data_IF_655880164703
#
_entry.id   IF_655880164703
#
_cell.length_a   1.000
_cell.length_b   1.000
_cell.length_c   1.000
_cell.angle_alpha   90.00
_cell.angle_beta   90.00
_cell.angle_gamma   90.00
#
_symmetry.space_group_name_H-M   'P 1'
#
loop_
_entity.id
_entity.type
_entity.pdbx_description
1 polymer ?
#
# COMPACT_ATOMS: atom_id res chain seq x y z
N UNK A 1 -2.95 4.64 70.05
CA UNK A 1 -3.92 4.66 68.32
C UNK A 1 -2.50 5.25 67.24
N UNK A 2 -2.22 3.79 66.99
CA UNK A 2 -2.45 2.95 66.24
C UNK A 2 -2.28 3.99 64.84
N UNK A 3 -0.70 3.71 63.90
CA UNK A 3 0.18 4.35 63.18
C UNK A 3 -0.53 3.21 61.93
N UNK A 4 -1.88 3.74 61.54
CA UNK A 4 -2.69 3.09 60.32
C UNK A 4 -3.56 3.92 59.52
N UNK A 5 -3.12 5.75 58.99
CA UNK A 5 -3.38 6.43 58.40
C UNK A 5 -2.16 7.51 57.13
N UNK A 6 -1.05 6.63 56.92
CA UNK A 6 -0.51 7.38 55.71
C UNK A 6 0.31 6.31 54.38
N UNK A 7 -0.93 5.70 54.36
CA UNK A 7 -0.85 4.81 53.02
C UNK A 7 -1.61 4.90 51.52
N UNK A 8 -2.77 5.85 51.68
CA UNK A 8 -3.45 5.74 51.08
C UNK A 8 -3.46 6.54 49.56
N UNK A 9 -2.22 7.45 49.08
CA UNK A 9 -2.26 8.55 48.10
C UNK A 9 -1.02 8.79 47.62
N UNK A 10 -0.16 7.65 47.39
CA UNK A 10 0.71 7.44 46.43
C UNK A 10 0.17 6.72 45.26
N UNK A 11 -0.85 6.06 45.72
CA UNK A 11 -0.82 5.13 44.25
C UNK A 11 -1.92 5.31 43.20
N UNK A 12 -2.58 6.72 43.50
CA UNK A 12 -3.42 7.07 42.56
C UNK A 12 -2.46 8.21 41.67
N UNK A 13 -1.00 8.36 41.81
CA UNK A 13 -0.80 9.87 40.70
C UNK A 13 0.27 8.70 39.14
N UNK A 14 0.82 7.55 39.81
CA UNK A 14 1.79 6.83 38.69
C UNK A 14 0.85 5.88 37.76
N UNK A 15 -0.30 5.60 37.65
CA UNK A 15 -0.91 4.79 36.99
C UNK A 15 -1.72 5.95 35.49
N UNK A 16 -1.62 7.01 35.55
CA UNK A 16 -2.36 8.18 34.56
C UNK A 16 -0.98 7.90 33.37
N UNK A 17 0.09 8.26 33.38
CA UNK A 17 1.37 8.31 32.52
C UNK A 17 1.03 7.54 31.58
N UNK A 18 0.87 6.21 32.09
CA UNK A 18 1.17 4.84 31.35
C UNK A 18 -0.07 4.11 30.68
N UNK A 19 -1.57 4.93 30.79
CA UNK A 19 -2.35 4.75 29.86
C UNK A 19 -2.17 5.36 28.35
N UNK A 20 -1.38 6.18 28.57
CA UNK A 20 -1.62 7.20 26.73
C UNK A 20 -0.57 6.75 25.87
N UNK A 21 0.27 5.67 25.77
CA UNK A 21 1.06 5.43 25.28
C UNK A 21 0.72 4.25 24.41
N UNK A 22 -0.38 3.57 24.15
CA UNK A 22 -0.76 2.68 22.99
C UNK A 22 -1.82 3.22 22.29
N UNK A 23 -1.05 4.54 21.62
CA UNK A 23 -1.57 4.38 20.38
C UNK A 23 -0.60 4.07 19.80
N UNK A 24 -1.39 2.86 19.05
CA UNK A 24 -0.68 1.87 18.21
C UNK A 24 -0.43 2.74 16.75
N UNK A 25 0.43 2.78 16.25
CA UNK A 25 0.17 3.64 14.94
C UNK A 25 -0.13 2.28 14.12
N UNK A 26 -1.76 2.65 13.86
CA UNK A 26 -2.34 1.94 12.63
C UNK A 26 -1.27 1.76 11.89
N UNK A 27 -1.08 0.35 11.27
CA UNK A 27 -0.16 0.21 9.56
C UNK A 27 -1.35 0.98 8.72
N UNK A 28 -0.15 1.79 8.48
CA UNK A 28 -0.24 3.00 6.95
C UNK A 28 -0.41 1.82 5.86
N UNK A 29 -1.23 1.54 5.16
CA UNK A 29 -1.40 1.01 3.72
C UNK A 29 -1.80 1.38 2.69
N UNK A 30 -1.09 1.21 2.32
CA UNK A 30 -0.76 1.48 -0.13
C UNK A 30 -1.68 0.90 -0.58
N UNK A 31 -2.87 1.20 -0.61
CA UNK A 31 -4.11 0.05 -1.24
C UNK A 31 -3.94 1.22 -2.58
N UNK A 32 -4.13 0.62 -3.71
CA UNK A 32 -4.12 1.41 -4.82
C UNK A 32 -3.80 0.28 -6.11
N UNK A 33 -3.90 0.68 -6.94
CA UNK A 33 -3.41 -0.04 -8.66
C UNK A 33 -3.98 0.92 -9.95
N UNK A 34 -3.59 0.55 -11.03
CA UNK A 34 -3.30 1.07 -11.98
C UNK A 34 -4.22 1.24 -13.00
N UNK A 35 -4.12 2.85 -13.06
CA UNK A 35 -5.71 2.67 -14.26
C UNK A 35 -5.45 3.95 -15.50
N UNK A 36 -4.15 4.18 -15.77
CA UNK A 36 -3.85 4.49 -16.95
C UNK A 36 -2.35 4.17 -17.36
N UNK A 37 -1.79 3.12 -18.02
CA UNK A 37 -2.59 2.21 -18.50
C UNK A 37 -3.47 0.98 -17.72
N UNK A 38 -4.74 0.97 -17.67
CA UNK A 38 -5.57 -0.40 -16.78
C UNK A 38 -4.64 -1.24 -16.47
N UNK A 39 -4.74 -1.61 -14.98
CA UNK A 39 -4.01 -2.94 -14.76
C UNK A 39 -4.89 -4.36 -15.40
N UNK A 40 -4.63 -5.18 -15.49
CA UNK A 40 -5.32 -6.94 -15.30
C UNK A 40 -6.39 -6.65 -13.99
N UNK A 41 -5.98 -6.61 -13.08
CA UNK A 41 -6.83 -7.08 -11.55
C UNK A 41 -7.99 -5.71 -11.87
N UNK A 42 -7.66 -3.91 -12.23
CA UNK A 42 -8.52 -3.29 -12.26
C UNK A 42 -9.39 -3.04 -13.67
N UNK A 43 -9.10 -3.90 -14.81
CA UNK A 43 -10.00 -4.05 -15.69
C UNK A 43 -11.24 -5.17 -15.38
N UNK A 44 -10.69 -6.21 -14.46
CA UNK A 44 -11.56 -7.40 -14.44
C UNK A 44 -12.86 -6.99 -13.31
N UNK A 45 -12.17 -6.03 -12.26
CA UNK A 45 -12.90 -5.79 -11.46
C UNK A 45 -13.76 -4.73 -12.15
N UNK A 46 -13.45 -4.05 -13.30
CA UNK A 46 -14.59 -3.14 -13.36
C UNK A 46 -15.58 -3.72 -14.82
N UNK A 47 -15.00 -5.06 -15.36
CA UNK A 47 -16.11 -6.24 -15.97
C UNK A 47 -16.79 -6.64 -14.99
N UNK A 48 -17.13 -6.58 -13.79
CA UNK A 48 -17.90 -6.78 -12.79
C UNK A 48 -17.59 -8.27 -11.90
N UNK A 49 -16.92 -8.34 -10.14
CA UNK A 49 -16.58 -9.95 -9.95
C UNK A 49 -17.42 -10.96 -9.98
N UNK A 50 -18.43 -10.29 -10.23
CA UNK A 50 -19.61 -12.21 -9.83
C UNK A 50 -19.95 -12.92 -11.57
N UNK A 51 -19.72 -12.02 -12.57
CA UNK A 51 -20.02 -12.13 -13.90
C UNK A 51 -19.03 -11.25 -15.00
N UNK A 52 -17.95 -11.56 -15.27
CA UNK A 52 -16.81 -11.04 -15.86
C UNK A 52 -16.94 -10.97 -17.51
N UNK A 53 -17.24 -9.87 -18.28
CA UNK A 53 -17.67 -10.33 -19.50
C UNK A 53 -16.32 -10.88 -20.67
N UNK A 54 -15.05 -10.57 -20.43
CA UNK A 54 -13.87 -11.13 -20.92
C UNK A 54 -13.47 -12.69 -20.67
N UNK A 55 -13.05 -13.11 -21.59
CA UNK A 55 -12.65 -14.43 -21.70
C UNK A 55 -11.18 -14.90 -20.66
N UNK A 56 -10.45 -13.97 -20.49
CA UNK A 56 -9.20 -13.90 -19.61
C UNK A 56 -9.56 -13.75 -18.25
N UNK A 57 -10.58 -12.31 -18.00
CA UNK A 57 -10.93 -11.93 -16.45
C UNK A 57 -11.88 -13.45 -15.60
N UNK A 58 -12.71 -13.79 -16.75
CA UNK A 58 -13.98 -15.65 -16.12
C UNK A 58 -12.31 -16.40 -16.08
N UNK A 59 -11.79 -16.43 -16.91
CA UNK A 59 -9.89 -17.51 -16.62
C UNK A 59 -9.85 -17.08 -14.74
N UNK A 60 -9.82 -15.47 -14.63
CA UNK A 60 -9.06 -15.58 -12.72
C UNK A 60 -10.23 -15.91 -12.45
N UNK A 61 -11.66 -15.56 -12.55
CA UNK A 61 -12.43 -15.71 -11.57
C UNK A 61 -12.46 -17.42 -11.35
N UNK A 62 -12.28 -18.16 -12.23
CA UNK A 62 -12.46 -19.59 -12.40
C UNK A 62 -11.14 -20.01 -11.41
N UNK A 63 -9.91 -19.64 -11.88
CA UNK A 63 -8.72 -20.31 -11.02
C UNK A 63 -9.05 -19.27 -9.75
N UNK A 64 -9.19 -18.53 -9.10
CA UNK A 64 -8.96 -17.59 -7.43
C UNK A 64 -10.28 -17.06 -6.88
N UNK A 65 -11.76 -17.34 -7.70
CA UNK A 65 -12.84 -16.50 -6.77
C UNK A 65 -12.92 -15.36 -7.44
N UNK A 66 -13.74 -14.94 -6.86
CA UNK A 66 -14.26 -13.55 -7.20
C UNK A 66 -13.87 -12.18 -6.05
N UNK A 67 -12.97 -13.16 -4.84
CA UNK A 67 -12.91 -11.93 -4.14
C UNK A 67 -11.56 -11.46 -4.16
N UNK A 68 -10.39 -12.46 -5.50
CA UNK A 68 -9.30 -11.10 -5.93
C UNK A 68 -9.56 -9.58 -6.13
N UNK A 69 -10.63 -10.07 -7.04
CA UNK A 69 -11.46 -8.64 -7.73
C UNK A 69 -11.95 -7.51 -6.72
N UNK A 70 -12.62 -8.30 -5.67
CA UNK A 70 -12.83 -7.26 -4.73
C UNK A 70 -11.97 -6.79 -3.83
N UNK A 71 -10.78 -7.04 -3.87
CA UNK A 71 -9.46 -7.32 -2.99
C UNK A 71 -8.07 -6.23 -4.15
N UNK A 72 -8.78 -5.60 -5.43
CA UNK A 72 -7.89 -5.33 -6.61
C UNK A 72 -7.14 -4.34 -6.14
N UNK A 73 -7.32 -3.51 -4.90
CA UNK A 73 -6.23 -2.77 -4.42
C UNK A 73 -5.26 -3.08 -3.70
N UNK A 74 -5.20 -4.44 -3.70
CA UNK A 74 -4.14 -4.84 -2.66
C UNK A 74 -3.20 -6.32 -3.27
N UNK A 75 -2.87 -6.03 -4.51
CA UNK A 75 -1.80 -6.73 -5.05
C UNK A 75 -0.45 -6.03 -4.48
N UNK A 76 -0.19 -6.70 -3.62
CA UNK A 76 0.80 -6.19 -2.17
C UNK A 76 2.17 -7.68 -1.97
N UNK A 77 3.02 -6.89 -1.44
CA UNK A 77 3.77 -7.63 -0.62
C UNK A 77 4.64 -7.05 0.71
N UNK A 78 3.96 -7.33 2.23
CA UNK A 78 3.92 -6.57 3.20
C UNK A 78 5.61 -6.34 3.58
N UNK A 79 6.72 -6.98 3.16
CA UNK A 79 7.84 -7.32 3.34
C UNK A 79 8.71 -7.43 2.45
N UNK A 80 8.53 -6.24 1.19
CA UNK A 80 9.35 -6.15 0.34
C UNK A 80 10.61 -6.04 0.21
N UNK A 81 10.43 -4.44 0.87
CA UNK A 81 11.65 -3.92 1.29
C UNK A 81 12.89 -3.55 -0.01
N UNK A 82 12.17 -2.96 -1.29
CA UNK A 82 12.95 -3.07 -2.37
C UNK A 82 13.30 -4.63 -3.03
N UNK A 83 13.15 -5.80 -2.19
CA UNK A 83 13.86 -7.14 -2.88
C UNK A 83 13.37 -7.37 -4.02
N UNK A 84 12.60 -7.02 -4.81
CA UNK A 84 11.38 -7.17 -5.73
C UNK A 84 11.56 -8.25 -6.66
N UNK A 85 13.07 -8.62 -7.02
CA UNK A 85 13.26 -9.84 -7.99
C UNK A 85 13.79 -11.01 -7.32
N UNK A 86 14.38 -11.03 -5.94
CA UNK A 86 14.82 -12.17 -4.96
C UNK A 86 13.70 -12.26 -4.79
N UNK A 87 12.49 -11.70 -4.36
CA UNK A 87 11.29 -12.67 -3.48
C UNK A 87 10.22 -12.51 -4.72
N UNK A 88 9.97 -12.15 -6.07
CA UNK A 88 8.81 -12.73 -6.89
C UNK A 88 9.87 -13.59 -7.95
N UNK A 89 8.86 -15.08 -8.28
CA UNK A 89 9.77 -15.82 -8.40
C UNK A 89 9.05 -15.61 -10.39
N UNK A 90 9.99 -15.97 -11.31
CA UNK A 90 9.60 -15.93 -12.90
C UNK A 90 8.29 -16.58 -12.57
N UNK A 91 7.35 -16.24 -13.60
CA UNK A 91 6.05 -16.72 -14.32
C UNK A 91 5.18 -16.11 -12.64
N UNK A 92 5.44 -15.48 -12.05
CA UNK A 92 4.67 -15.01 -10.83
C UNK A 92 4.40 -13.63 -10.76
N UNK A 93 4.66 -12.85 -11.36
CA UNK A 93 4.96 -11.26 -11.63
C UNK A 93 3.56 -10.26 -11.49
N UNK A 94 2.76 -11.00 -11.70
CA UNK A 94 1.14 -10.30 -11.80
C UNK A 94 0.78 -10.53 -10.40
N UNK A 95 0.92 -11.87 -10.36
CA UNK A 95 0.03 -12.19 -8.54
C UNK A 95 1.17 -12.04 -7.37
N UNK A 96 2.25 -11.97 -7.98
CA UNK A 96 3.43 -11.34 -6.97
C UNK A 96 3.72 -12.94 -5.81
N UNK A 97 3.71 -13.70 -6.29
CA UNK A 97 3.58 -15.05 -5.66
C UNK A 97 2.67 -15.77 -4.77
N UNK A 98 1.11 -14.35 -4.45
CA UNK A 98 0.18 -14.64 -3.63
C UNK A 98 -0.83 -15.46 -4.30
N UNK A 99 -1.20 -16.85 -3.61
CA UNK A 99 -2.23 -17.47 -3.84
C UNK A 99 -3.31 -17.04 -4.45
N UNK A 100 -3.66 -16.26 -3.50
CA UNK A 100 -5.02 -14.85 -3.66
C UNK A 100 -5.24 -14.41 -5.47
N UNK A 101 -4.22 -13.99 -5.83
CA UNK A 101 -4.20 -13.51 -6.79
C UNK A 101 -3.24 -14.29 -7.96
N UNK A 102 -3.43 -15.72 -8.29
CA UNK A 102 -2.71 -16.55 -8.64
C UNK A 102 -3.49 -16.08 -10.23
N UNK A 103 -4.59 -16.17 -10.05
CA UNK A 103 -5.27 -16.09 -11.71
C UNK A 103 -4.65 -14.72 -12.84
N UNK A 104 -4.16 -13.91 -12.02
CA UNK A 104 -3.72 -12.85 -12.62
C UNK A 104 -2.08 -12.94 -13.39
N UNK A 105 -1.51 -14.64 -13.60
CA UNK A 105 -0.27 -15.08 -13.84
C UNK A 105 -0.44 -15.94 -15.32
N UNK A 106 -1.70 -16.03 -15.81
CA UNK A 106 -2.22 -16.78 -16.96
C UNK A 106 -1.39 -16.13 -18.42
N UNK A 107 -0.79 -16.90 -18.94
CA UNK A 107 -0.22 -16.55 -20.41
C UNK A 107 -1.50 -16.46 -21.24
N UNK A 108 -1.83 -15.62 -21.30
CA UNK A 108 -2.81 -15.24 -22.36
C UNK A 108 -2.27 -13.70 -23.41
N UNK A 109 -3.26 -14.44 -24.34
CA UNK A 109 -3.00 -12.51 -25.51
C UNK A 109 -4.49 -11.93 -25.65
N UNK A 110 -5.22 -12.40 -24.58
CA UNK A 110 -6.56 -11.68 -24.96
C UNK A 110 -7.07 -11.11 -23.45
N UNK A 111 -5.83 -10.95 -22.48
CA UNK A 111 -5.98 -9.78 -21.62
C UNK A 111 -6.89 -8.47 -22.34
N UNK A 112 -7.68 -7.97 -21.39
CA UNK A 112 -8.12 -6.80 -21.86
C UNK A 112 -6.79 -5.58 -22.05
N UNK A 113 -6.69 -4.35 -22.44
CA UNK A 113 -5.54 -4.18 -23.16
C UNK A 113 -5.90 -2.69 -23.07
N UNK A 114 -5.40 -1.55 -22.64
CA UNK A 114 -5.18 -0.60 -23.46
C UNK A 114 -4.28 -0.22 -24.33
N UNK A 115 -4.56 0.58 -25.03
CA UNK A 115 -3.77 1.31 -26.21
C UNK A 115 -3.08 2.14 -25.85
N UNK A 116 -1.65 2.34 -26.27
CA UNK A 116 -0.42 3.08 -25.89
C UNK A 116 0.69 3.58 -27.05
N UNK A 117 0.87 4.81 -26.92
CA UNK A 117 1.36 5.71 -27.87
C UNK A 117 3.16 5.60 -27.54
N UNK A 118 3.91 5.99 -28.49
CA UNK A 118 5.05 6.28 -27.85
C UNK A 118 5.55 7.49 -27.83
N UNK A 119 6.29 8.24 -27.03
CA UNK A 119 6.38 9.70 -26.33
C UNK A 119 5.70 10.11 -25.29
N UNK A 120 5.35 11.37 -25.14
CA UNK A 120 5.09 11.75 -23.46
C UNK A 120 3.50 11.12 -23.14
N UNK A 121 3.43 10.68 -21.78
CA UNK A 121 2.22 10.02 -21.22
C UNK A 121 2.52 10.64 -20.12
N UNK A 122 0.93 10.68 -19.75
CA UNK A 122 0.32 10.90 -18.09
C UNK A 122 -0.07 9.99 -18.13
N UNK A 123 0.58 9.33 -16.68
CA UNK A 123 0.02 7.82 -16.29
C UNK A 123 -1.01 8.61 -14.74
N UNK A 124 -2.08 7.07 -14.69
CA UNK A 124 -2.62 7.33 -13.48
C UNK A 124 -3.28 6.12 -12.67
N UNK A 125 -2.45 6.04 -11.34
CA UNK A 125 -2.57 5.02 -10.13
C UNK A 125 -3.43 5.40 -9.36
N UNK A 126 -4.09 4.62 -9.49
CA UNK A 126 -5.45 5.39 -8.19
C UNK A 126 -5.28 4.47 -6.69
N UNK A 127 -5.40 5.76 -6.26
CA UNK A 127 -4.86 5.44 -4.44
C UNK A 127 -5.76 5.80 -3.36
N UNK A 128 -6.62 4.27 -2.99
CA UNK A 128 -7.49 4.20 -1.79
C UNK A 128 -7.19 4.76 -0.48
N UNK A 129 -5.63 4.22 -0.47
CA UNK A 129 -5.28 4.54 0.92
C UNK A 129 -3.63 5.28 0.22
N UNK A 130 -3.97 6.84 0.30
CA UNK A 130 -2.48 7.30 -0.50
C UNK A 130 -1.02 7.31 0.99
N UNK A 131 0.32 6.74 0.15
CA UNK A 131 1.42 6.87 1.43
C UNK A 131 2.70 7.63 0.31
N UNK A 132 3.24 7.61 1.11
CA UNK A 132 4.50 8.34 0.42
C UNK A 132 5.52 6.96 -0.27
N UNK A 133 5.95 6.99 -0.77
CA UNK A 133 7.12 5.83 -2.09
C UNK A 133 7.11 6.04 -3.51
N UNK A 134 7.73 5.25 -4.27
CA UNK A 134 8.55 5.42 -5.44
C UNK A 134 7.81 4.55 -6.31
N UNK A 135 7.19 5.12 -7.34
CA UNK A 135 6.32 4.60 -8.95
C UNK A 135 7.47 4.37 -9.48
N UNK A 136 7.64 2.97 -10.09
CA UNK A 136 8.52 2.87 -11.16
C UNK A 136 7.83 1.52 -12.19
N UNK A 137 7.85 2.22 -13.12
CA UNK A 137 7.25 1.15 -14.54
C UNK A 137 8.15 0.43 -15.40
N UNK A 138 8.33 -0.69 -15.44
CA UNK A 138 9.26 -1.67 -16.88
C UNK A 138 8.18 -1.85 -17.78
N UNK A 139 8.80 -1.98 -18.94
CA UNK A 139 7.99 -2.72 -20.11
C UNK A 139 8.76 -3.95 -20.86
N UNK A 140 7.88 -4.52 -21.12
CA UNK A 140 8.47 -5.85 -21.52
C UNK A 140 9.40 -5.55 -22.94
N UNK A 141 10.56 -6.35 -23.27
CA UNK A 141 11.16 -6.29 -24.51
C UNK A 141 10.49 -6.64 -25.61
N UNK A 142 11.55 -6.31 -26.72
CA UNK A 142 10.81 -6.48 -27.91
C UNK A 142 10.60 -8.05 -28.44
N UNK A 143 9.64 -8.45 -28.59
CA UNK A 143 9.48 -10.28 -29.17
C UNK A 143 8.90 -10.78 -28.16
N UNK A 144 8.14 -10.04 -26.71
CA UNK A 144 7.46 -10.32 -25.47
C UNK A 144 6.05 -11.65 -26.65
N UNK A 145 6.02 -12.50 -26.12
CA UNK A 145 5.27 -13.77 -26.44
C UNK A 145 4.22 -13.75 -24.48
N UNK A 146 2.92 -12.96 -24.78
CA UNK A 146 2.04 -13.05 -24.16
C UNK A 146 1.77 -14.37 -23.63
N UNK A 147 1.49 -15.43 -24.38
CA UNK A 147 1.20 -16.85 -24.55
C UNK A 147 1.93 -17.67 -23.40
N UNK A 148 3.21 -16.92 -23.14
CA UNK A 148 4.28 -17.94 -22.05
C UNK A 148 4.50 -16.79 -20.82
N UNK A 149 4.39 -17.44 -19.67
CA UNK A 149 4.58 -16.66 -18.02
C UNK A 149 5.78 -15.61 -18.22
N UNK A 150 5.02 -14.74 -17.75
CA UNK A 150 6.52 -13.31 -17.47
C UNK A 150 7.12 -14.08 -16.78
N UNK A 151 8.61 -13.51 -16.81
CA UNK A 151 9.71 -13.54 -16.44
C UNK A 151 10.64 -12.06 -16.30
N UNK A 152 11.23 -11.97 -15.80
CA UNK A 152 12.28 -10.96 -14.84
C UNK A 152 12.95 -10.63 -16.02
N UNK A 153 13.52 -11.50 -17.16
CA UNK A 153 14.34 -11.51 -18.14
C UNK A 153 13.15 -10.97 -19.28
N UNK A 154 12.41 -11.12 -19.38
CA UNK A 154 11.34 -10.29 -20.24
C UNK A 154 10.81 -8.95 -20.30
N UNK A 155 11.49 -8.07 -19.08
CA UNK A 155 11.57 -6.71 -18.65
C UNK A 155 12.56 -6.35 -19.22
N UNK A 156 12.29 -4.83 -19.78
CA UNK A 156 13.85 -3.65 -19.98
C UNK A 156 14.33 -3.82 -18.75
N UNK A 157 15.77 -3.62 -18.60
CA UNK A 157 16.60 -3.84 -17.36
C UNK A 157 15.94 -2.73 -16.54
N UNK A 158 15.58 -1.15 -17.27
CA UNK A 158 15.52 0.03 -16.06
C UNK A 158 14.14 0.29 -16.65
N UNK A 159 13.25 0.92 -15.58
CA UNK A 159 12.14 1.48 -15.55
C UNK A 159 12.28 2.57 -16.87
N UNK A 160 11.12 2.81 -17.12
CA UNK A 160 11.36 3.49 -18.56
C UNK A 160 10.08 4.77 -17.50
N UNK A 161 9.83 5.04 -16.71
CA UNK A 161 9.09 5.40 -15.21
C UNK A 161 9.59 5.75 -14.05
N UNK A 162 10.32 6.48 -13.53
CA UNK A 162 10.49 6.75 -11.89
C UNK A 162 9.89 7.97 -11.62
N UNK A 163 9.58 8.04 -10.56
CA UNK A 163 8.99 9.18 -10.04
C UNK A 163 8.71 8.68 -8.11
N UNK A 164 9.11 9.67 -7.30
CA UNK A 164 8.93 9.71 -5.75
C UNK A 164 7.88 10.58 -5.81
N UNK A 165 6.84 10.24 -4.42
CA UNK A 165 6.01 11.13 -3.96
C UNK A 165 5.19 11.55 -5.21
N UNK A 166 4.57 11.12 -6.02
CA UNK A 166 3.91 12.18 -7.18
C UNK A 166 2.91 13.09 -6.69
N UNK A 167 2.29 13.70 -7.30
CA UNK A 167 1.37 14.62 -7.11
C UNK A 167 -0.10 13.41 -7.04
N UNK A 168 -0.74 14.09 -6.08
CA UNK A 168 -2.64 12.94 -6.26
C UNK A 168 -3.61 13.94 -6.25
N UNK A 169 -4.19 13.95 -6.73
CA UNK A 169 -5.28 14.33 -7.58
C UNK A 169 -6.37 13.35 -7.82
N UNK A 170 -7.27 13.65 -7.54
CA UNK A 170 -8.88 12.65 -7.61
C UNK A 170 -8.41 11.41 -7.13
N UNK A 171 -8.18 11.39 -5.93
CA UNK A 171 -7.65 9.87 -5.23
C UNK A 171 -6.69 9.31 -6.09
N UNK A 172 -5.75 9.75 -7.47
CA UNK A 172 -4.86 9.06 -7.85
C UNK A 172 -4.06 9.74 -8.01
N UNK A 173 -2.45 8.95 -7.66
CA UNK A 173 -1.23 9.56 -8.28
C UNK A 173 -1.21 10.21 -9.95
N UNK A 174 -0.79 11.23 -9.83
CA UNK A 174 -0.63 11.30 -11.40
C UNK A 174 0.53 12.06 -11.86
N UNK A 175 1.45 11.28 -12.69
CA UNK A 175 2.80 11.75 -13.12
C UNK A 175 3.06 11.34 -14.62
N UNK A 176 3.66 12.14 -15.18
CA UNK A 176 4.53 12.07 -16.70
C UNK A 176 5.58 11.30 -16.75
N UNK A 177 5.45 10.51 -17.87
CA UNK A 177 6.38 9.47 -18.40
C UNK A 177 6.96 9.63 -20.13
N UNK A 178 8.06 8.83 -20.35
CA UNK A 178 8.09 9.02 -21.82
C UNK A 178 7.93 7.60 -22.10
N UNK A 179 7.04 7.04 -22.82
CA UNK A 179 6.88 5.87 -23.33
C UNK A 179 7.79 5.91 -24.49
N UNK A 180 8.96 4.17 -24.46
CA UNK A 180 9.73 3.89 -25.26
C UNK A 180 8.77 3.56 -26.91
N UNK A 181 9.33 3.64 -28.22
CA UNK A 181 8.96 3.21 -29.12
C UNK A 181 8.69 1.84 -29.17
N UNK A 182 7.76 1.12 -29.17
CA UNK A 182 7.40 -0.26 -28.95
C UNK A 182 6.18 -0.54 -30.28
N UNK A 183 6.09 -1.74 -30.81
CA UNK A 183 4.98 -2.35 -31.62
C UNK A 183 4.57 -3.71 -31.50
N UNK A 184 3.08 -3.58 -31.49
CA UNK A 184 2.48 -4.72 -30.91
C UNK A 184 1.98 -5.17 -29.56
N UNK A 185 2.04 -6.18 -29.33
CA UNK A 185 1.25 -6.07 -27.65
C UNK A 185 2.63 -6.43 -26.92
N UNK A 186 2.53 -5.45 -25.74
CA UNK A 186 3.34 -5.50 -24.87
C UNK A 186 2.75 -5.79 -22.75
N UNK A 187 3.84 -5.34 -22.26
CA UNK A 187 2.98 -5.84 -21.23
C UNK A 187 3.97 -4.58 -19.85
N UNK A 188 3.30 -3.59 -19.33
CA UNK A 188 3.78 -2.87 -18.43
C UNK A 188 3.75 -3.13 -16.97
N UNK A 189 5.04 -3.62 -16.42
CA UNK A 189 5.17 -4.22 -15.10
C UNK A 189 5.09 -2.50 -13.93
N UNK A 190 4.20 -2.73 -13.29
CA UNK A 190 4.64 -1.15 -12.28
C UNK A 190 4.92 -1.68 -10.77
N UNK A 191 5.53 -0.98 -10.05
CA UNK A 191 5.87 -1.23 -8.78
C UNK A 191 5.85 -0.18 -7.66
N UNK A 192 4.74 0.10 -7.28
CA UNK A 192 5.32 1.36 -6.03
C UNK A 192 5.89 0.53 -4.73
N UNK A 193 6.92 1.14 -4.56
CA UNK A 193 7.78 0.72 -3.10
C UNK A 193 7.63 1.88 -2.00
N UNK A 194 6.57 1.42 -1.06
CA UNK A 194 6.56 2.88 0.05
C UNK A 194 7.94 3.34 0.17
N UNK A 195 8.19 3.86 0.72
CA UNK A 195 9.11 4.45 1.94
C UNK A 195 8.84 4.78 2.99
N UNK A 196 7.84 4.52 3.70
CA UNK A 196 7.24 5.03 5.18
C UNK A 196 7.32 3.28 6.08
N UNK A 197 7.35 2.60 5.03
CA UNK A 197 7.32 0.54 5.37
C UNK A 197 7.98 -0.16 4.19
N UNK A 198 8.14 -1.20 4.63
CA UNK A 198 8.88 -2.25 3.55
C UNK A 198 7.86 -2.47 2.28
N UNK A 199 6.73 -2.38 2.92
CA UNK A 199 5.69 -2.82 1.33
C UNK A 199 5.40 -2.55 0.68
N UNK A 200 5.49 -3.32 -0.80
CA UNK A 200 5.31 -3.05 -1.60
C UNK A 200 4.04 -3.04 -2.72
N UNK A 201 3.32 -2.59 -3.85
CA UNK A 201 1.91 -2.93 -4.62
C UNK A 201 2.71 -2.95 -6.12
N UNK A 202 2.15 -3.75 -6.42
CA UNK A 202 2.82 -4.42 -8.26
C UNK A 202 1.29 -4.46 -9.51
N UNK A 203 1.07 -3.98 -10.44
CA UNK A 203 0.54 -4.38 -11.28
C UNK A 203 1.14 -4.86 -12.94
N UNK A 204 0.30 -5.60 -13.32
CA UNK A 204 0.07 -5.78 -15.01
C UNK A 204 -0.89 -5.09 -15.44
N UNK A 205 -0.26 -4.25 -16.44
CA UNK A 205 -1.39 -3.82 -17.25
C UNK A 205 -0.87 -4.03 -19.10
N UNK A 206 -1.41 -4.48 -19.38
CA UNK A 206 -1.31 -5.24 -20.89
C UNK A 206 -1.52 -3.75 -22.22
N UNK A 207 -0.60 -3.56 -22.81
CA UNK A 207 -0.98 -2.61 -24.11
C UNK A 207 -0.83 -3.09 -25.36
N UNK A 208 -1.02 -2.29 -25.86
CA UNK A 208 -1.09 -2.42 -27.64
C UNK A 208 -0.16 -1.05 -28.03
N UNK A 209 0.88 -0.96 -29.12
CA UNK A 209 0.83 -0.38 -29.76
C UNK A 209 1.16 -0.35 -31.25
N UNK A 210 0.27 0.64 -32.25
CA UNK A 210 0.04 0.69 -33.15
C UNK A 210 -1.11 0.21 -33.73
N UNK A 211 -1.55 1.24 -34.32
CA UNK A 211 -3.89 0.99 -34.31
C UNK A 211 -4.07 0.39 -35.43
N UNK A 212 -5.06 -0.10 -35.22
CA UNK A 212 -5.84 -1.54 -35.74
C UNK A 212 -5.54 -1.96 -36.82
N UNK A 213 -4.63 -3.36 -37.15
CA UNK A 213 -4.92 -3.55 -38.17
C UNK A 213 -3.27 -4.88 -38.31
N UNK A 214 -2.76 -5.37 -37.50
CA UNK A 214 -2.40 -6.98 -37.36
C UNK A 214 -2.86 -7.95 -36.92
N UNK A 215 -3.48 -9.24 -37.19
CA UNK A 215 -4.42 -9.76 -36.92
C UNK A 215 -3.62 -10.62 -35.82
N UNK A 216 -4.36 -10.80 -34.77
CA UNK A 216 -4.44 -12.19 -34.09
C UNK A 216 -5.79 -11.50 -32.96
N UNK A 217 -7.26 -12.46 -32.61
CA UNK A 217 -8.36 -12.11 -32.29
C UNK A 217 -8.35 -10.97 -31.02
N UNK A 218 -8.85 -8.99 -31.40
CA UNK A 218 -8.62 -8.39 -30.81
C UNK A 218 -9.60 -8.37 -29.34
N UNK A 219 -8.27 -9.04 -28.78
CA UNK A 219 -8.23 -8.42 -27.16
C UNK A 219 -9.91 -7.27 -26.52
N UNK A 220 -10.32 -7.52 -25.97
CA UNK A 220 -11.18 -6.41 -25.30
C UNK A 220 -10.32 -5.31 -24.91
N UNK A 221 -10.86 -3.85 -24.99
CA UNK A 221 -10.17 -2.73 -24.24
C UNK A 221 -10.42 -2.60 -22.87
N UNK A 222 -9.03 -2.60 -21.98
CA UNK A 222 -9.64 -2.59 -20.43
C UNK A 222 -10.16 -1.42 -20.57
N UNK A 223 -11.13 -0.74 -20.16
CA UNK A 223 -11.67 0.00 -18.71
C UNK A 223 -11.30 -0.16 -17.37
N UNK A 224 -10.80 1.29 -17.25
CA UNK A 224 -10.68 1.40 -15.64
C UNK A 224 -11.91 1.77 -14.79
N UNK A 225 -12.15 1.31 -13.73
CA UNK A 225 -12.91 0.81 -12.66
C UNK A 225 -13.83 2.41 -12.09
N UNK A 226 -15.32 3.06 -12.63
CA UNK A 226 -15.32 3.95 -12.40
C UNK A 226 -15.69 3.97 -10.56
N UNK A 227 -15.78 5.32 -9.91
CA UNK A 227 -15.66 5.63 -8.68
C UNK A 227 -16.70 4.95 -8.17
N UNK A 228 -18.08 4.73 -8.80
CA UNK A 228 -19.56 4.42 -8.52
C UNK A 228 -19.20 2.92 -8.03
N UNK A 229 -18.41 1.73 -9.03
CA UNK A 229 -17.87 0.76 -9.29
C UNK A 229 -17.59 0.50 -8.30
N UNK A 230 -16.02 1.05 -8.21
CA UNK A 230 -15.17 1.06 -6.61
C UNK A 230 -16.10 0.95 -5.16
N UNK A 231 -16.80 2.45 -4.91
CA UNK A 231 -17.83 2.26 -3.80
C UNK A 231 -18.98 0.99 -3.54
N UNK A 232 -19.45 0.42 -4.64
CA UNK A 232 -20.16 -0.75 -4.89
C UNK A 232 -19.47 -2.15 -4.37
N UNK A 233 -18.05 -2.18 -4.50
CA UNK A 233 -17.57 -2.91 -4.21
C UNK A 233 -16.89 -2.95 -2.95
N UNK A 234 -16.84 -2.09 -2.29
CA UNK A 234 -16.44 -1.83 -1.41
C UNK A 234 -16.43 -2.81 -0.06
N UNK A 235 -17.83 -2.68 -0.36
CA UNK A 235 -18.86 -3.93 0.99
C UNK A 235 -18.32 -5.24 0.76
N UNK A 236 -17.57 -5.69 0.18
CA UNK A 236 -17.25 -7.27 0.04
C UNK A 236 -16.06 -7.18 -0.48
N UNK A 237 -14.94 -6.13 -0.03
CA UNK A 237 -13.60 -6.44 0.26
C UNK A 237 -13.57 -6.96 1.45
N UNK A 238 -12.24 -7.65 1.29
CA UNK A 238 -11.82 -8.38 2.68
C UNK A 238 -10.16 -7.38 3.06
N UNK A 239 -10.33 -6.37 2.22
CA UNK A 239 -9.22 -5.72 2.84
C UNK A 239 -9.16 -4.34 3.66
N UNK A 240 -8.86 -4.84 4.80
CA UNK A 240 -8.92 -4.30 6.25
C UNK A 240 -7.66 -3.01 5.70
N UNK A 241 -7.86 -1.86 6.03
CA UNK A 241 -6.95 -0.67 6.09
C UNK A 241 -5.82 -0.53 7.57
N UNK A 242 -6.49 -1.47 8.66
CA UNK A 242 -5.45 -1.67 9.52
C UNK A 242 -4.68 -2.90 9.77
N UNK A 243 -4.23 -3.84 8.53
CA UNK A 243 -3.57 -4.58 8.51
C UNK A 243 -3.27 -4.78 6.94
N UNK A 244 -2.30 -5.74 7.14
CA UNK A 244 -0.89 -6.17 5.88
C UNK A 244 -1.79 -6.73 4.70
N UNK A 245 -3.28 -6.58 4.87
CA UNK A 245 -3.55 -7.33 3.64
C UNK A 245 -4.52 -8.37 4.22
N UNK A 246 -5.95 -9.03 3.73
CA UNK A 246 -6.55 -10.04 4.15
C UNK A 246 -6.18 -11.30 4.05
N UNK A 247 -4.89 -11.98 4.14
CA UNK A 247 -4.01 -13.17 3.90
C UNK A 247 -4.90 -13.68 5.32
N UNK A 248 -5.17 -14.79 4.81
CA UNK A 248 -5.72 -15.83 5.92
C UNK A 248 -4.51 -16.14 6.78
N UNK A 249 -4.58 -16.67 7.87
CA UNK A 249 -3.37 -17.08 8.34
C UNK A 249 -2.41 -18.20 7.80
N UNK A 250 -3.05 -18.66 7.12
CA UNK A 250 -2.68 -19.81 6.41
C UNK A 250 -1.92 -19.43 4.75
N UNK A 251 -2.47 -17.98 4.63
CA UNK A 251 -1.62 -17.47 3.53
C UNK A 251 -0.28 -16.36 3.96
N UNK A 252 -0.78 -15.96 5.29
CA UNK A 252 0.67 -15.69 5.76
C UNK A 252 1.72 -16.77 6.00
N UNK A 253 1.27 -17.76 6.30
CA UNK A 253 2.46 -18.83 6.29
C UNK A 253 3.13 -19.55 5.70
N UNK A 254 1.94 -19.62 4.56
CA UNK A 254 2.57 -19.95 2.72
C UNK A 254 3.71 -18.98 2.60
N UNK A 255 2.91 -17.51 2.36
CA UNK A 255 3.91 -16.87 1.93
C UNK A 255 5.05 -16.64 2.68
N UNK A 256 5.55 -16.58 3.98
CA UNK A 256 6.26 -16.41 4.70
C UNK A 256 7.19 -18.08 4.56
N UNK A 257 6.83 -19.12 4.66
CA UNK A 257 7.46 -20.15 4.47
C UNK A 257 7.88 -20.56 3.02
N UNK A 258 7.38 -20.07 1.95
CA UNK A 258 7.41 -19.36 0.09
C UNK A 258 8.87 -18.36 0.36
N UNK A 259 9.37 -17.28 0.96
CA UNK A 259 9.78 -16.30 1.43
C UNK A 259 11.21 -17.25 2.18
N UNK A 260 11.10 -17.77 3.13
CA UNK A 260 12.06 -18.65 3.70
C UNK A 260 12.96 -19.76 3.12
N UNK A 261 11.79 -20.19 2.75
CA UNK A 261 12.57 -21.43 1.40
C UNK A 261 13.08 -21.22 0.31
N UNK A 262 13.01 -19.61 -0.07
CA UNK A 262 13.80 -19.25 -1.29
C UNK A 262 15.13 -18.68 -0.29
N UNK A 263 15.05 -17.79 0.58
CA UNK A 263 16.35 -17.30 1.46
C UNK A 263 17.03 -18.64 1.50
N UNK A 264 16.37 -19.88 2.12
CA UNK A 264 17.46 -21.44 2.24
C UNK A 264 17.65 -21.84 1.17
N UNK A 265 17.50 -21.75 -0.28
CA UNK A 265 17.86 -22.45 -1.24
C UNK A 265 19.26 -21.60 -1.85
N UNK A 266 19.16 -20.07 -1.89
CA UNK A 266 20.22 -18.85 -2.28
C UNK A 266 21.41 -19.47 -1.22
N UNK A 267 21.30 -19.81 -0.09
CA UNK A 267 22.58 -20.23 1.05
C UNK A 267 23.89 -21.14 0.84
N UNK A 268 23.02 -22.15 -0.17
CA UNK A 268 24.33 -23.11 -0.82
C UNK A 268 25.31 -22.69 -1.73
N UNK A 269 25.34 -21.14 -1.68
CA UNK A 269 26.41 -20.36 -2.73
C UNK A 269 27.09 -19.41 -2.12
N UNK A 270 28.00 -19.67 -0.90
CA UNK A 270 29.06 -18.91 -1.00
C UNK A 270 29.11 -17.68 -0.61
N UNK A 271 29.73 -17.13 1.07
CA UNK A 271 30.74 -16.61 1.24
C UNK A 271 29.72 -15.01 2.11
N UNK A 272 29.41 -14.78 3.47
CA UNK A 272 29.11 -13.76 3.55
C UNK A 272 29.97 -11.95 3.20
N UNK A 273 29.55 -10.87 3.28
CA UNK A 273 30.10 -9.98 3.98
C UNK A 273 29.62 -9.84 5.02
N UNK A 274 30.45 -9.03 6.18
CA UNK A 274 30.49 -8.57 7.27
C UNK A 274 29.92 -7.84 7.46
N UNK A 275 29.20 -7.43 8.50
CA UNK A 275 28.17 -6.06 8.99
C UNK A 275 29.29 -5.02 9.80
N UNK A 276 29.32 -3.83 8.62
CA UNK A 276 29.65 -2.71 9.23
C UNK A 276 29.38 -1.66 9.98
N UNK A 277 29.26 -1.77 11.59
CA UNK A 277 29.07 -0.78 11.96
C UNK A 277 27.64 0.60 11.90
N UNK A 278 26.88 0.63 13.05
CA UNK A 278 26.06 1.71 12.36
C UNK A 278 26.71 2.71 13.14
N UNK A 279 26.89 3.84 12.38
CA UNK A 279 27.38 5.69 13.20
C UNK A 279 25.81 6.26 13.52
N UNK A 280 26.15 6.43 15.17
CA UNK A 280 25.41 7.11 16.16
C UNK A 280 24.38 8.77 15.33
N UNK A 281 23.03 8.65 16.00
CA UNK A 281 22.52 10.05 15.33
C UNK A 281 23.36 11.50 15.74
N UNK A 282 22.71 12.55 14.63
CA UNK A 282 23.33 14.23 15.10
C UNK A 282 21.89 14.35 14.66
N UNK A 283 21.70 15.44 16.04
CA UNK A 283 20.55 16.09 15.91
C UNK A 283 20.30 16.93 15.08
N UNK A 284 19.42 17.33 14.21
CA UNK A 284 18.93 18.44 13.66
C UNK A 284 17.48 19.03 13.73
N UNK A 285 17.15 20.34 14.84
CA UNK A 285 15.69 21.06 15.20
C UNK A 285 15.39 21.67 13.62
N UNK A 286 14.18 21.57 13.96
CA UNK A 286 12.83 22.80 13.23
C UNK A 286 12.81 23.16 11.91
N UNK A 287 11.79 21.71 11.28
CA UNK A 287 10.76 23.04 10.98
C UNK A 287 9.03 22.28 11.02
N UNK A 288 8.16 22.89 11.12
CA UNK A 288 6.66 22.71 10.49
C UNK A 288 5.73 21.29 10.33
N UNK A 289 5.25 21.21 11.39
CA UNK A 289 4.25 19.70 11.30
C UNK A 289 3.06 19.88 10.33
N UNK A 290 3.17 19.19 9.74
CA UNK A 290 2.22 18.87 8.49
C UNK A 290 0.54 19.70 8.79
N UNK A 291 0.38 20.11 7.47
CA UNK A 291 -1.16 20.49 7.64
C UNK A 291 -2.14 19.18 7.41
N UNK A 292 -2.60 18.45 8.16
CA UNK A 292 -3.81 17.25 7.73
C UNK A 292 -5.16 18.05 6.83
N UNK A 293 -5.18 17.92 5.65
CA UNK A 293 -6.63 18.58 5.24
C UNK A 293 -7.84 17.65 6.05
N UNK A 294 -8.56 18.00 6.62
CA UNK A 294 -9.81 17.29 7.00
C UNK A 294 -11.09 18.30 6.94
N UNK A 295 -11.82 17.83 6.74
CA UNK A 295 -13.21 18.23 6.69
C UNK A 295 -13.91 19.08 7.27
N UNK A 296 -15.16 20.02 7.03
CA UNK A 296 -15.41 20.68 7.90
C UNK A 296 -16.37 20.90 9.41
N UNK A 297 -16.10 19.74 9.59
CA UNK A 297 -16.80 18.94 10.79
C UNK A 297 -15.76 18.65 11.57
N UNK A 298 -14.84 18.81 11.37
CA UNK A 298 -13.35 18.04 12.09
C UNK A 298 -13.07 19.34 13.49
N UNK A 299 -13.22 20.63 12.95
CA UNK A 299 -12.34 21.37 13.87
C UNK A 299 -12.91 21.99 15.43
N UNK A 300 -14.52 21.20 15.27
CA UNK A 300 -15.51 21.92 16.56
C UNK A 300 -15.07 20.50 18.05
N UNK A 301 -14.78 19.51 17.47
CA UNK A 301 -13.90 18.70 18.32
C UNK A 301 -13.42 18.53 18.80
N UNK A 302 -11.60 19.55 17.87
CA UNK A 302 -10.11 19.41 18.43
C UNK A 302 -10.85 21.19 19.81
N UNK A 303 -11.57 21.78 19.14
CA UNK A 303 -11.32 22.80 20.09
C UNK A 303 -11.97 22.70 21.39
N UNK A 304 -12.69 21.85 21.81
CA UNK A 304 -13.68 21.42 22.99
C UNK A 304 -12.92 20.87 23.43
N UNK A 305 -11.92 19.67 23.08
CA UNK A 305 -10.69 18.37 24.20
C UNK A 305 -9.54 19.59 24.53
N UNK A 306 -9.28 20.77 24.14
CA UNK A 306 -7.85 21.70 24.70
C UNK A 306 -8.77 22.28 26.00
N UNK A 307 -10.07 23.17 25.90
CA UNK A 307 -10.44 23.67 26.70
C UNK A 307 -11.20 22.53 28.17
N UNK A 308 -11.42 21.56 27.89
CA UNK A 308 -11.42 20.61 28.74
C UNK A 308 -10.57 20.44 29.85
N UNK A 309 -9.15 20.18 29.22
CA UNK A 309 -8.00 19.87 29.82
C UNK A 309 -7.28 21.34 30.21
N UNK A 310 -7.65 22.49 30.10
CA UNK A 310 -7.19 23.66 30.48
C UNK A 310 -8.02 24.47 32.15
N UNK A 311 -9.13 23.84 31.92
CA UNK A 311 -10.24 24.22 33.73
C UNK A 311 -9.50 22.89 34.26
N UNK A 312 -9.40 21.68 34.34
CA UNK A 312 -8.99 20.87 35.00
C UNK A 312 -8.09 21.01 35.49
N UNK A 313 -6.66 21.56 35.17
CA UNK A 313 -5.41 22.29 35.80
C UNK A 313 -5.73 23.43 36.91
N UNK A 314 -6.60 24.47 36.11
CA UNK A 314 -7.03 25.57 37.32
C UNK A 314 -7.44 25.12 38.22
N UNK A 315 -8.18 24.00 38.38
CA UNK A 315 -9.13 23.28 39.69
C UNK A 315 -8.10 22.91 40.74
N UNK A 316 -6.95 22.32 40.06
CA UNK A 316 -6.19 21.46 41.10
C UNK A 316 -5.10 22.65 41.68
N UNK A 317 -4.49 23.31 40.80
CA UNK A 317 -4.14 24.38 41.85
C UNK A 317 -4.53 25.58 42.52
N UNK A 318 -5.82 25.86 42.33
CA UNK A 318 -6.55 26.33 43.30
C UNK A 318 -6.91 25.63 44.57
N UNK A 319 -6.89 24.74 44.51
CA UNK A 319 -7.49 24.17 45.69
C UNK A 319 -5.77 23.29 46.48
N UNK A 320 -4.61 23.51 45.90
CA UNK A 320 -3.59 23.35 46.92
C UNK A 320 -3.30 24.77 47.67
N UNK A 321 -3.46 25.95 46.71
CA UNK A 321 -3.08 27.56 47.41
C UNK A 321 -3.98 27.75 48.50
N UNK A 322 -5.31 27.42 48.29
CA UNK A 322 -5.97 27.78 49.59
C UNK A 322 -5.76 26.68 51.01
N UNK A 323 -5.03 25.59 51.16
CA UNK A 323 -4.72 24.73 52.38
C UNK A 323 -3.17 25.24 52.76
N UNK A 324 -2.79 26.52 51.67
CA UNK A 324 -1.38 26.79 52.37
C UNK A 324 -1.47 28.01 53.22
N UNK A 325 -2.70 28.56 53.18
CA UNK A 325 -3.26 30.07 53.88
C UNK A 325 -3.73 29.75 55.13
N UNK A 326 -4.14 28.24 55.31
CA UNK A 326 -5.56 28.16 56.81
C UNK A 326 -4.54 27.83 58.16
N UNK A 327 -3.23 27.73 57.35
CA UNK A 327 -2.59 26.93 58.80
C UNK A 327 -1.53 28.04 60.15
N UNK A 328 -1.90 29.29 59.11
CA UNK A 328 -0.79 30.48 60.05
C UNK A 328 -1.76 31.18 60.47
N UNK A 329 -2.01 31.14 61.96
CA UNK A 329 -2.35 32.17 63.23
C UNK A 329 -3.23 31.13 64.44
N UNK A 330 -2.24 30.84 65.41
CA UNK A 330 -1.91 30.62 66.26
C UNK A 330 -1.10 31.13 67.24
N UNK A 331 -0.44 31.94 67.82
CA UNK A 331 0.08 32.00 68.74
C UNK A 331 0.62 33.58 69.06
N UNK A 332 0.18 33.91 69.62
CA UNK A 332 0.58 35.35 70.77
C UNK A 332 -0.67 35.71 71.55
#
# INVERSE_FOLDING_TARGET
MTARRKVSLVAALGIVPLALTTLTAAPAVAHGSMLDPVSRISACFAEGPESPDSAACKALVAAGGTQPLYDWNEVNIGDAAGRHQQIIPDGKLCSVGREKYKGLDAPRADWPSSKLAAGNHTFRWRATAPHRGTLELYITKDGYDATKPLKWSDLEAQPFVKVTDPRLENGSYVFDGKVPAKSGRHLVFSILQRSDSPEAFYTCSDVVFGGAGGGTGSAPVAEAPSDQEIKQGAGSSTVDHGGHGGDSPTEQKANAEHIAQQTSADSDGGSAPEAQNAAAPQEIAGEKLAATGGDSTTSYIAIGGAAALALGAAAMFGTARRRATAGGRSAR
#
